data_IF_001525830442
#
_entry.id   IF_001525830442
#
_cell.length_a   1.000
_cell.length_b   1.000
_cell.length_c   1.000
_cell.angle_alpha   90.00
_cell.angle_beta   90.00
_cell.angle_gamma   90.00
#
_symmetry.space_group_name_H-M   'P 1'
#
loop_
_entity.id
_entity.type
_entity.pdbx_description
1 polymer ?
#
# COMPACT_ATOMS: atom_id res chain seq x y z
N UNK A 1 30.57 -38.17 4.87
CA UNK A 1 29.24 -37.72 5.05
C UNK A 1 29.63 -36.37 5.26
N UNK A 2 29.77 -35.12 4.54
CA UNK A 2 30.17 -33.37 5.32
C UNK A 2 28.89 -32.86 5.08
N UNK A 3 28.40 -32.47 6.47
CA UNK A 3 27.04 -31.88 6.95
C UNK A 3 27.08 -30.12 6.78
N UNK A 4 27.00 -29.45 5.87
CA UNK A 4 27.19 -28.70 5.29
C UNK A 4 26.09 -27.37 6.39
N UNK A 5 27.37 -26.97 6.96
CA UNK A 5 26.84 -26.02 8.20
C UNK A 5 25.72 -24.74 7.56
N UNK A 6 24.39 -25.01 7.66
CA UNK A 6 23.58 -23.61 7.10
C UNK A 6 24.55 -22.38 7.88
N UNK A 7 24.75 -21.24 7.05
CA UNK A 7 25.48 -19.89 7.95
C UNK A 7 23.89 -19.65 8.26
N UNK A 8 24.37 -19.04 9.13
CA UNK A 8 22.93 -17.67 9.91
C UNK A 8 22.74 -16.37 8.96
N UNK A 9 21.89 -16.25 8.34
CA UNK A 9 21.40 -15.20 7.33
C UNK A 9 21.17 -14.17 8.32
N UNK A 10 22.03 -13.27 7.87
CA UNK A 10 22.18 -11.73 9.33
C UNK A 10 20.74 -11.37 8.71
N UNK A 11 20.41 -10.56 10.17
CA UNK A 11 19.06 -9.53 9.66
C UNK A 11 18.89 -8.97 8.95
N UNK A 12 18.49 -8.84 7.72
CA UNK A 12 18.18 -7.89 6.24
C UNK A 12 17.53 -6.40 7.34
N UNK A 13 18.25 -5.52 6.83
CA UNK A 13 17.55 -4.05 7.57
C UNK A 13 16.20 -3.98 6.98
N UNK A 14 15.79 -3.31 7.69
CA UNK A 14 14.56 -2.78 7.19
C UNK A 14 13.49 -2.64 6.15
N UNK A 15 14.57 -1.67 5.47
CA UNK A 15 14.40 -0.38 4.41
C UNK A 15 14.75 -1.79 3.45
N UNK A 16 16.30 -2.28 3.38
CA UNK A 16 16.90 -3.27 2.51
C UNK A 16 15.75 -4.38 1.83
N UNK A 17 14.98 -4.79 2.96
CA UNK A 17 14.12 -5.56 3.19
C UNK A 17 13.05 -5.65 2.39
N UNK A 18 12.24 -4.11 2.75
CA UNK A 18 11.26 -3.65 1.63
C UNK A 18 11.72 -3.46 -0.05
N UNK A 19 12.75 -2.49 0.33
CA UNK A 19 13.41 -2.78 -1.23
C UNK A 19 13.51 -3.68 -2.16
N UNK A 20 14.04 -5.20 -1.68
CA UNK A 20 13.99 -6.27 -1.71
C UNK A 20 12.30 -7.04 -2.83
N UNK A 21 11.25 -6.39 -1.70
CA UNK A 21 10.19 -6.89 -1.80
C UNK A 21 9.51 -5.91 -3.39
N UNK A 22 10.17 -4.98 -3.19
CA UNK A 22 9.15 -3.63 -4.50
C UNK A 22 9.80 -4.07 -5.53
N UNK A 23 11.57 -4.15 -5.33
CA UNK A 23 12.15 -5.18 -6.96
C UNK A 23 11.03 -5.85 -7.54
N UNK A 24 11.24 -7.34 -6.36
CA UNK A 24 10.47 -7.92 -6.61
C UNK A 24 8.31 -8.40 -6.75
N UNK A 25 7.78 -7.07 -6.55
CA UNK A 25 6.48 -6.52 -6.60
C UNK A 25 6.83 -6.43 -8.34
N UNK A 26 7.43 -5.08 -8.89
CA UNK A 26 7.82 -4.78 -9.77
C UNK A 26 7.84 -5.63 -11.07
N UNK A 27 8.94 -6.71 -10.54
CA UNK A 27 9.15 -7.87 -11.30
C UNK A 27 7.77 -8.72 -11.38
N UNK A 28 7.50 -9.10 -10.80
CA UNK A 28 5.67 -9.65 -10.77
C UNK A 28 5.00 -8.89 -11.81
N UNK A 29 4.43 -7.72 -11.56
CA UNK A 29 3.77 -7.20 -12.34
C UNK A 29 4.39 -6.56 -13.68
N UNK A 30 5.35 -6.61 -14.06
CA UNK A 30 6.64 -6.84 -15.77
C UNK A 30 5.96 -7.78 -16.53
N UNK A 31 6.12 -8.71 -15.77
CA UNK A 31 5.94 -10.41 -16.41
C UNK A 31 4.73 -10.55 -16.62
N UNK A 32 3.55 -10.21 -15.50
CA UNK A 32 2.09 -10.04 -15.79
C UNK A 32 1.45 -9.36 -17.08
N UNK A 33 2.16 -8.03 -17.06
CA UNK A 33 2.13 -7.31 -18.42
C UNK A 33 2.49 -8.16 -19.98
N UNK A 34 3.71 -8.24 -19.45
CA UNK A 34 4.45 -9.72 -20.62
C UNK A 34 3.55 -10.27 -21.32
N UNK A 35 2.47 -10.94 -20.07
CA UNK A 35 2.24 -12.22 -20.49
C UNK A 35 0.31 -11.80 -20.97
N UNK A 36 -0.32 -10.67 -20.45
CA UNK A 36 -1.38 -10.17 -20.77
C UNK A 36 -1.84 -9.26 -21.24
N UNK A 37 -1.17 -8.56 -21.79
CA UNK A 37 -1.02 -7.06 -22.49
C UNK A 37 -1.21 -6.07 -21.25
N UNK A 38 -1.01 -4.33 -21.62
CA UNK A 38 -1.51 -3.56 -20.63
C UNK A 38 -2.57 -3.42 -20.12
N UNK A 39 -2.80 -2.75 -18.78
CA UNK A 39 -4.23 -2.44 -18.59
C UNK A 39 -4.64 -3.43 -17.73
N UNK A 40 -5.96 -3.59 -16.95
CA UNK A 40 -6.81 -4.30 -16.06
C UNK A 40 -6.91 -5.77 -16.33
N UNK A 41 -6.72 -5.79 -17.78
CA UNK A 41 -6.54 -7.46 -17.90
C UNK A 41 -5.48 -8.09 -17.75
N UNK A 42 -4.27 -7.60 -17.23
CA UNK A 42 -2.98 -7.58 -16.89
C UNK A 42 -2.74 -7.68 -15.27
N UNK A 43 -4.21 -7.50 -14.42
CA UNK A 43 -4.18 -7.18 -13.02
C UNK A 43 -3.76 -8.27 -12.14
N UNK A 44 -3.03 -8.43 -11.04
CA UNK A 44 -2.73 -9.29 -10.05
C UNK A 44 -3.20 -8.59 -8.73
N UNK A 45 -3.82 -10.06 -8.51
CA UNK A 45 -4.49 -9.71 -6.64
C UNK A 45 -3.23 -9.57 -5.98
N UNK A 46 -3.69 -8.81 -4.71
CA UNK A 46 -2.99 -9.01 -3.43
C UNK A 46 -2.57 -9.83 -3.13
N UNK A 47 -3.48 -11.36 -2.87
CA UNK A 47 -3.08 -12.57 -2.62
C UNK A 47 -1.54 -13.42 -3.72
N UNK A 48 -2.54 -12.88 -4.75
CA UNK A 48 -1.53 -13.21 -6.03
C UNK A 48 0.05 -12.77 -6.13
N UNK A 49 0.85 -11.46 -5.62
CA UNK A 49 1.34 -10.93 -5.50
C UNK A 49 2.28 -11.29 -3.99
N UNK A 50 1.63 -11.32 -2.77
CA UNK A 50 1.87 -12.22 -1.82
C UNK A 50 2.65 -13.77 -2.47
N UNK A 51 2.00 -14.72 -2.67
CA UNK A 51 2.72 -15.40 -3.24
C UNK A 51 3.36 -15.77 -3.92
N UNK A 52 3.50 -14.98 -5.18
CA UNK A 52 4.54 -14.63 -6.15
C UNK A 52 6.31 -13.98 -5.32
N UNK A 53 5.49 -13.03 -4.68
CA UNK A 53 7.05 -12.38 -4.04
C UNK A 53 7.66 -13.61 -3.37
N UNK A 54 6.51 -13.55 -2.59
CA UNK A 54 7.27 -14.74 -0.84
C UNK A 54 8.10 -15.90 -1.63
N UNK A 55 7.87 -16.43 -2.66
CA UNK A 55 8.31 -17.38 -3.39
C UNK A 55 9.93 -16.78 -4.34
N UNK A 56 9.81 -15.88 -4.52
CA UNK A 56 11.09 -14.78 -5.41
C UNK A 56 12.10 -14.76 -4.28
N UNK A 57 11.18 -14.41 -3.10
CA UNK A 57 12.29 -13.93 -1.86
C UNK A 57 12.92 -14.93 -0.86
N UNK A 58 12.19 -15.93 -1.31
CA UNK A 58 12.33 -17.49 -0.60
C UNK A 58 11.94 -17.36 1.05
N UNK A 59 11.19 -16.37 1.58
CA UNK A 59 10.31 -15.94 2.69
C UNK A 59 8.55 -15.86 2.78
N UNK A 60 8.03 -15.80 3.62
CA UNK A 60 6.82 -15.57 3.65
C UNK A 60 6.73 -13.96 3.74
N UNK A 61 5.87 -13.54 2.78
CA UNK A 61 5.48 -11.78 2.90
C UNK A 61 4.48 -11.17 2.77
N UNK A 62 4.16 -10.98 4.28
CA UNK A 62 2.99 -10.13 4.43
C UNK A 62 2.14 -9.06 3.57
N UNK A 63 0.98 -9.30 3.79
CA UNK A 63 -0.10 -8.60 2.93
C UNK A 63 0.35 -6.52 3.42
N UNK A 64 0.58 -6.13 4.24
CA UNK A 64 0.83 -4.97 4.78
C UNK A 64 2.74 -4.72 4.42
N UNK A 65 3.33 -5.91 4.11
CA UNK A 65 4.72 -5.50 3.65
C UNK A 65 4.40 -5.31 1.53
N UNK A 66 3.51 -6.29 0.93
CA UNK A 66 3.46 -5.59 -0.16
C UNK A 66 2.68 -4.75 0.04
N UNK A 67 1.85 -4.35 0.60
CA UNK A 67 1.06 -2.89 0.40
C UNK A 67 2.44 -1.73 0.94
N UNK A 68 3.06 -1.44 1.40
CA UNK A 68 3.97 -0.61 1.83
C UNK A 68 5.18 -0.73 0.25
N UNK A 69 5.57 -1.81 -0.30
CA UNK A 69 6.23 -1.97 -1.28
C UNK A 69 5.14 -1.05 -2.59
N UNK A 70 4.16 -1.68 -2.54
CA UNK A 70 3.57 -0.92 -3.46
C UNK A 70 3.43 0.50 -3.71
N UNK A 71 2.93 0.94 -2.59
CA UNK A 71 3.27 2.46 -1.75
C UNK A 71 4.49 2.94 -2.52
N UNK A 72 5.65 2.27 -1.77
CA UNK A 72 7.20 2.53 -2.63
C UNK A 72 7.49 3.20 -3.69
N UNK A 73 7.03 1.82 -5.23
CA UNK A 73 6.92 1.89 -5.91
C UNK A 73 6.05 2.97 -6.88
N UNK A 74 5.24 3.68 -6.06
CA UNK A 74 4.72 4.47 -6.46
C UNK A 74 5.23 6.07 -6.32
N UNK A 75 5.77 6.32 -5.26
CA UNK A 75 6.74 7.20 -4.80
C UNK A 75 8.03 7.47 -5.48
N UNK A 76 8.44 6.17 -5.93
CA UNK A 76 9.44 6.23 -7.03
C UNK A 76 9.05 6.47 -8.75
N UNK A 77 7.84 6.69 -8.78
CA UNK A 77 7.19 6.92 -9.83
C UNK A 77 6.83 5.97 -11.04
N UNK A 78 6.82 4.90 -10.64
CA UNK A 78 6.53 4.13 -11.16
C UNK A 78 4.50 3.85 -11.52
N UNK A 79 4.69 3.51 -12.32
CA UNK A 79 2.89 3.53 -12.83
C UNK A 79 1.94 2.36 -12.17
N UNK A 80 2.20 2.03 -10.86
CA UNK A 80 1.11 1.25 -10.63
C UNK A 80 -0.24 1.43 -10.06
N UNK A 81 -1.01 1.48 -11.12
CA UNK A 81 -2.15 1.39 -11.15
C UNK A 81 -2.81 0.13 -10.23
N UNK A 82 -3.94 0.67 -9.34
CA UNK A 82 -4.70 -0.23 -8.88
C UNK A 82 -6.44 0.15 -9.12
N UNK A 83 -8.07 -0.64 -8.91
CA UNK A 83 -8.93 -0.52 -8.82
C UNK A 83 -9.49 -1.25 -8.58
N UNK A 84 -10.83 -1.14 -7.47
CA UNK A 84 -11.64 -1.71 -6.67
C UNK A 84 -12.41 -2.96 -7.70
N UNK A 85 -13.05 -2.26 -8.98
CA UNK A 85 -13.41 -3.10 -10.19
C UNK A 85 -12.78 -4.32 -10.60
N UNK A 86 -11.49 -3.80 -10.85
CA UNK A 86 -10.58 -5.00 -11.32
C UNK A 86 -9.85 -5.88 -10.23
N UNK A 87 -10.30 -5.54 -8.59
CA UNK A 87 -9.31 -6.40 -7.61
C UNK A 87 -8.16 -6.32 -7.65
N UNK A 88 -7.33 -5.43 -8.49
CA UNK A 88 -5.61 -6.04 -8.69
C UNK A 88 -5.17 -4.90 -8.62
N UNK A 89 -3.40 -4.93 -9.20
CA UNK A 89 -2.48 -3.72 -9.77
C UNK A 89 -2.10 -4.39 -10.35
N UNK A 90 -1.71 -3.51 -11.52
CA UNK A 90 -0.71 -3.47 -12.88
C UNK A 90 0.08 -2.31 -13.42
N UNK A 91 0.75 -2.18 -13.92
CA UNK A 91 1.60 -1.10 -14.48
C UNK A 91 0.53 -0.77 -16.16
N UNK A 92 0.46 0.29 -16.06
CA UNK A 92 -0.35 1.18 -17.00
C UNK A 92 0.74 2.21 -17.24
N UNK A 93 1.17 2.33 -18.92
CA UNK A 93 0.98 3.26 -19.95
C UNK A 93 0.14 4.51 -20.32
N UNK A 94 -1.05 3.76 -20.17
CA UNK A 94 -2.29 4.78 -20.32
C UNK A 94 -2.71 5.98 -19.53
N UNK A 95 -2.10 7.01 -19.57
CA UNK A 95 -2.94 8.72 -18.89
C UNK A 95 -4.11 8.50 -18.17
N UNK A 96 -4.83 8.31 -19.23
CA UNK A 96 -6.57 8.23 -18.80
C UNK A 96 -6.82 7.46 -17.39
N UNK A 97 -5.92 5.96 -17.60
CA UNK A 97 -6.28 5.03 -16.56
C UNK A 97 -5.43 5.56 -15.42
N UNK A 98 -4.49 6.26 -15.78
CA UNK A 98 -3.28 6.51 -14.33
C UNK A 98 -4.14 7.79 -13.38
N UNK A 99 -4.28 8.91 -14.43
CA UNK A 99 -5.66 9.84 -14.05
C UNK A 99 -6.90 9.64 -13.14
N UNK A 100 -7.42 8.33 -13.81
CA UNK A 100 -8.89 7.74 -13.14
C UNK A 100 -8.40 7.20 -11.61
N UNK A 101 -6.88 6.58 -11.80
CA UNK A 101 -6.60 5.84 -10.60
C UNK A 101 -6.59 7.08 -9.42
N UNK A 102 -6.06 8.29 -10.14
CA UNK A 102 -5.12 9.39 -9.44
C UNK A 102 -6.77 10.03 -8.31
N UNK A 103 -7.59 10.25 -9.27
CA UNK A 103 -9.22 10.97 -8.55
C UNK A 103 -9.54 10.01 -7.66
N UNK A 104 -9.70 9.14 -8.00
CA UNK A 104 -10.49 7.52 -7.82
C UNK A 104 -9.91 7.30 -6.19
N UNK A 105 -8.42 7.35 -6.28
CA UNK A 105 -7.81 6.42 -5.15
C UNK A 105 -7.25 7.75 -4.33
N UNK A 106 -6.62 8.52 -4.81
CA UNK A 106 -6.23 9.59 -3.50
C UNK A 106 -6.56 10.58 -3.57
N UNK A 107 -7.20 11.28 -4.27
CA UNK A 107 -8.15 12.59 -4.38
C UNK A 107 -9.21 12.30 -3.65
N UNK A 108 -9.92 11.39 -4.18
CA UNK A 108 -11.11 11.41 -3.20
C UNK A 108 -10.78 10.83 -1.73
N UNK A 109 -9.31 10.11 -1.12
CA UNK A 109 -9.55 9.99 0.16
C UNK A 109 -8.87 11.44 1.12
N UNK A 110 -7.94 12.16 0.34
CA UNK A 110 -7.86 13.48 0.70
C UNK A 110 -8.55 14.01 1.06
N UNK A 111 -9.99 14.14 0.27
CA UNK A 111 -11.28 14.75 0.48
C UNK A 111 -11.60 14.15 1.69
N UNK A 112 -11.42 13.02 1.64
CA UNK A 112 -12.66 12.18 2.62
C UNK A 112 -11.76 12.86 4.39
N UNK A 113 -10.24 12.65 3.93
CA UNK A 113 -9.33 13.25 5.53
C UNK A 113 -9.70 14.34 6.46
N UNK A 114 -9.64 15.28 4.79
CA UNK A 114 -9.70 16.75 5.17
C UNK A 114 -11.34 16.27 5.92
N UNK A 115 -11.88 16.63 5.40
CA UNK A 115 -13.05 16.17 6.10
C UNK A 115 -13.20 15.79 7.28
N UNK A 116 -13.09 15.13 7.42
CA UNK A 116 -12.99 14.06 8.60
C UNK A 116 -11.92 14.77 10.12
N UNK A 117 -10.97 15.28 9.90
CA UNK A 117 -10.12 16.43 10.57
C UNK A 117 -10.99 17.90 10.63
N UNK A 118 -11.42 18.23 9.73
CA UNK A 118 -12.34 19.78 9.95
C UNK A 118 -13.57 19.04 11.22
N UNK A 119 -14.14 18.26 10.94
CA UNK A 119 -15.05 17.48 12.06
C UNK A 119 -14.84 17.56 13.07
N UNK A 120 -13.61 16.51 13.67
CA UNK A 120 -12.91 16.58 14.94
C UNK A 120 -12.23 17.94 15.39
N UNK A 121 -11.69 18.69 14.71
CA UNK A 121 -11.56 19.95 14.99
C UNK A 121 -12.41 20.84 15.56
N UNK A 122 -13.80 21.08 15.13
CA UNK A 122 -14.93 21.55 15.75
C UNK A 122 -15.26 20.82 16.71
N UNK A 123 -15.58 19.70 16.70
CA UNK A 123 -15.75 18.64 18.15
C UNK A 123 -14.54 19.06 19.50
N UNK A 124 -13.46 19.22 19.12
CA UNK A 124 -12.36 19.57 19.84
C UNK A 124 -13.08 21.15 20.41
N UNK A 125 -13.22 21.56 19.93
CA UNK A 125 -13.55 23.16 20.24
C UNK A 125 -14.82 23.04 21.00
N UNK A 126 -15.95 22.03 20.63
CA UNK A 126 -17.05 22.39 21.44
C UNK A 126 -16.69 21.23 22.65
N UNK A 127 -15.96 20.86 23.15
CA UNK A 127 -15.28 20.49 24.52
C UNK A 127 -14.73 21.21 24.96
N UNK A 128 -13.79 21.93 24.57
CA UNK A 128 -12.96 23.19 25.17
C UNK A 128 -13.66 24.60 25.23
N UNK A 129 -15.14 24.70 24.23
CA UNK A 129 -15.85 25.35 24.94
C UNK A 129 -16.55 25.38 26.00
N UNK A 130 -17.32 23.80 26.41
CA UNK A 130 -18.23 23.91 27.24
C UNK A 130 -17.89 24.34 28.61
N UNK A 131 -18.40 25.29 29.25
CA UNK A 131 -18.14 25.48 30.98
C UNK A 131 -18.01 24.42 31.64
N UNK A 132 -17.03 24.10 32.56
CA UNK A 132 -17.60 23.30 33.91
C UNK A 132 -18.43 23.42 34.31
N UNK A 133 -19.51 22.11 34.29
CA UNK A 133 -20.35 22.36 34.83
C UNK A 133 -20.45 21.45 36.19
N UNK A 134 -19.32 20.89 36.03
CA UNK A 134 -19.17 19.99 37.66
C UNK A 134 -19.04 20.69 39.26
N UNK A 135 -18.69 22.12 38.96
CA UNK A 135 -18.85 23.45 40.34
C UNK A 135 -20.53 23.64 40.57
N UNK A 136 -21.23 23.20 40.44
CA UNK A 136 -22.61 23.25 40.40
C UNK A 136 -23.89 22.35 41.32
N UNK A 137 -23.06 20.99 41.85
CA UNK A 137 -24.04 20.23 42.06
C UNK A 137 -23.84 19.62 43.32
N UNK A 138 -22.87 20.71 43.98
CA UNK A 138 -22.53 20.64 45.63
C UNK A 138 -22.21 21.85 46.43
N UNK A 139 -22.86 22.99 46.29
CA UNK A 139 -23.09 24.05 46.82
C UNK A 139 -24.80 24.16 47.04
#
# INVERSE_FOLDING_TARGET
MMGALRQPVAPVRSDEALGEVAREVLVALRRRRLQAGSGAGASLTRGQLMARVSAAVGRRVSDRTVRAALEELRAAAHPVVSSSAASGYWLSDDQAEIQECIDRTYLSRIRHHAAAARGLRRAASVVASAPEQQGRLLG
#
